data_IF_070933064255
#
_entry.id   IF_070933064255
#
_cell.length_a   1.000
_cell.length_b   1.000
_cell.length_c   1.000
_cell.angle_alpha   90.00
_cell.angle_beta   90.00
_cell.angle_gamma   90.00
#
_symmetry.space_group_name_H-M   'P 1'
#
loop_
_entity.id
_entity.type
_entity.pdbx_description
1 polymer ?
#
# COMPACT_ATOMS: atom_id res chain seq x y z
N UNK A 1 -23.96 1.57 40.98
CA UNK A 1 -23.13 0.90 40.30
C UNK A 1 -22.56 1.83 39.39
N UNK A 2 -21.01 2.21 39.55
CA UNK A 2 -19.93 3.36 38.89
C UNK A 2 -19.13 2.43 37.98
N UNK A 3 -19.35 1.19 38.08
CA UNK A 3 -18.32 0.45 36.87
C UNK A 3 -17.96 0.43 35.28
N UNK A 4 -19.15 1.04 34.83
CA UNK A 4 -18.92 1.11 33.02
C UNK A 4 -18.08 2.34 32.65
N UNK A 5 -18.05 3.21 33.26
CA UNK A 5 -17.06 4.60 33.15
C UNK A 5 -15.51 4.53 33.25
N UNK A 6 -15.52 3.84 33.91
CA UNK A 6 -13.89 3.37 34.06
C UNK A 6 -13.44 2.42 33.31
N UNK A 7 -14.43 1.12 33.07
CA UNK A 7 -13.76 0.35 31.97
C UNK A 7 -13.47 0.73 30.82
N UNK A 8 -14.19 1.94 29.85
CA UNK A 8 -14.63 2.79 28.98
C UNK A 8 -13.24 3.60 28.93
N UNK A 9 -12.66 4.39 30.18
CA UNK A 9 -11.77 4.83 30.04
C UNK A 9 -10.33 4.43 29.99
N UNK A 10 -10.36 3.44 30.72
CA UNK A 10 -9.16 2.09 30.89
C UNK A 10 -8.86 1.34 29.33
N UNK A 11 -10.13 1.51 28.35
CA UNK A 11 -10.12 0.41 27.03
C UNK A 11 -9.45 1.67 26.57
N UNK A 12 -9.93 3.36 26.14
CA UNK A 12 -9.42 4.06 25.31
C UNK A 12 -8.07 4.61 25.48
N UNK A 13 -7.65 4.12 26.74
CA UNK A 13 -5.95 4.45 27.38
C UNK A 13 -5.09 3.49 26.76
N UNK A 14 -5.92 2.09 26.65
CA UNK A 14 -4.69 1.16 26.13
C UNK A 14 -4.91 1.20 24.34
N UNK A 15 -5.83 1.70 23.79
CA UNK A 15 -6.60 2.17 22.25
C UNK A 15 -5.24 3.05 21.67
N UNK A 16 -5.48 4.13 22.86
CA UNK A 16 -4.05 5.39 22.74
C UNK A 16 -2.51 4.57 22.59
N UNK A 17 -2.19 3.77 23.47
CA UNK A 17 -1.22 3.29 23.83
C UNK A 17 -1.09 2.33 22.23
N UNK A 18 -1.58 1.77 22.02
CA UNK A 18 -1.63 1.01 20.87
C UNK A 18 -1.29 1.64 19.50
N UNK A 19 -2.00 2.67 19.10
CA UNK A 19 -2.20 3.36 18.82
C UNK A 19 -0.39 4.14 18.45
N UNK A 20 -0.06 4.62 19.36
CA UNK A 20 1.23 5.28 19.76
C UNK A 20 2.21 4.43 19.53
N UNK A 21 1.93 3.48 19.78
CA UNK A 21 2.95 2.22 19.44
C UNK A 21 2.87 1.45 17.88
N UNK A 22 1.89 1.57 17.02
CA UNK A 22 1.93 1.21 15.48
C UNK A 22 2.57 2.44 15.13
N UNK A 23 2.14 3.74 14.92
CA UNK A 23 2.66 5.10 14.96
C UNK A 23 4.20 4.74 15.16
N UNK A 24 5.00 4.69 15.75
CA UNK A 24 6.28 4.53 16.36
C UNK A 24 6.85 3.58 15.17
N UNK A 25 6.32 2.12 15.37
CA UNK A 25 6.95 0.93 14.62
C UNK A 25 6.85 1.29 13.16
N UNK A 26 5.74 1.92 12.26
CA UNK A 26 5.54 2.69 11.28
C UNK A 26 6.89 3.64 10.86
N UNK A 27 6.75 4.69 12.18
CA UNK A 27 7.70 5.58 11.37
C UNK A 27 9.36 4.78 11.43
N UNK A 28 9.93 4.65 12.26
CA UNK A 28 11.10 2.86 12.53
C UNK A 28 11.03 2.29 11.21
N UNK A 29 9.91 1.99 10.52
CA UNK A 29 10.37 0.88 9.44
C UNK A 29 10.52 1.86 7.68
N UNK A 30 9.90 2.89 7.85
CA UNK A 30 9.96 3.93 6.98
C UNK A 30 11.52 4.65 6.97
N UNK A 31 12.10 4.58 8.36
CA UNK A 31 12.88 5.30 8.59
C UNK A 31 14.71 4.26 8.52
N UNK A 32 14.13 3.03 8.75
CA UNK A 32 15.31 1.82 8.54
C UNK A 32 15.02 1.15 6.88
N UNK A 33 14.22 2.03 6.21
CA UNK A 33 14.24 1.82 4.65
C UNK A 33 14.63 2.93 4.07
N UNK A 34 14.86 4.04 4.28
CA UNK A 34 15.51 5.59 4.25
C UNK A 34 16.70 5.59 4.54
N UNK A 35 17.04 4.87 5.35
CA UNK A 35 18.98 4.40 6.00
C UNK A 35 19.43 3.36 4.62
N UNK A 36 18.46 2.64 4.64
CA UNK A 36 19.52 1.25 3.42
C UNK A 36 19.21 1.94 2.03
N UNK A 37 18.70 3.23 1.76
CA UNK A 37 18.51 3.79 0.48
C UNK A 37 19.68 4.81 0.51
N UNK A 38 20.71 5.18 1.83
CA UNK A 38 21.98 6.09 1.25
C UNK A 38 20.90 7.38 2.16
N UNK A 39 19.13 8.04 2.00
CA UNK A 39 18.99 8.95 2.54
C UNK A 39 20.24 9.63 3.95
N UNK A 40 20.83 8.90 4.49
CA UNK A 40 21.69 9.81 5.82
C UNK A 40 22.76 9.52 5.07
N UNK A 41 22.98 9.39 4.40
CA UNK A 41 24.37 9.89 3.63
C UNK A 41 24.37 11.10 2.94
N UNK A 42 23.01 11.83 3.01
CA UNK A 42 22.89 13.01 1.79
C UNK A 42 22.96 14.37 2.87
N UNK A 43 23.35 15.55 2.28
CA UNK A 43 23.39 16.48 3.10
C UNK A 43 21.93 17.40 2.45
N UNK A 44 20.83 17.13 2.92
CA UNK A 44 19.59 17.49 2.74
C UNK A 44 18.61 18.56 3.84
N UNK A 45 17.97 19.80 3.43
CA UNK A 45 17.29 20.08 4.59
C UNK A 45 15.83 19.37 4.96
N UNK A 46 15.23 19.44 5.89
CA UNK A 46 14.09 18.61 5.94
C UNK A 46 12.82 18.95 5.51
N UNK A 47 12.76 20.21 4.55
CA UNK A 47 11.75 20.98 3.73
C UNK A 47 12.01 20.05 2.72
N UNK A 48 12.92 20.02 2.20
CA UNK A 48 13.05 19.36 1.02
C UNK A 48 12.97 18.05 0.30
N UNK A 49 13.50 17.11 1.96
CA UNK A 49 13.23 15.75 2.15
C UNK A 49 11.92 15.52 1.97
N UNK A 50 11.39 16.83 2.92
CA UNK A 50 9.60 16.06 2.54
C UNK A 50 9.19 16.02 1.49
N UNK A 51 9.33 17.69 0.26
CA UNK A 51 9.11 17.53 -0.87
C UNK A 51 9.15 16.90 -1.93
N UNK A 52 10.53 16.26 -1.91
CA UNK A 52 10.75 15.00 -2.28
C UNK A 52 10.06 13.44 -1.92
N UNK A 53 9.42 13.28 -0.51
CA UNK A 53 8.85 12.55 -0.31
C UNK A 53 7.22 12.62 -0.81
N UNK A 54 6.77 14.33 -0.48
CA UNK A 54 5.24 14.03 -1.38
C UNK A 54 5.18 14.08 -3.15
N UNK A 55 6.47 14.03 -3.26
CA UNK A 55 6.76 14.09 -5.21
C UNK A 55 6.38 12.10 -5.28
N UNK A 56 7.01 12.08 -4.50
CA UNK A 56 7.09 10.47 -4.40
C UNK A 56 6.06 9.46 -4.39
N UNK A 57 4.99 9.90 -3.56
CA UNK A 57 3.30 9.89 -3.25
C UNK A 57 3.15 10.10 -4.40
N UNK A 58 2.93 11.54 -4.75
CA UNK A 58 2.34 11.90 -6.47
C UNK A 58 3.10 10.85 -7.29
N UNK A 59 4.15 10.43 -7.68
CA UNK A 59 4.52 9.25 -8.35
C UNK A 59 3.56 7.84 -8.21
N UNK A 60 3.42 7.48 -7.54
CA UNK A 60 2.63 6.12 -6.58
C UNK A 60 1.18 6.24 -7.11
N UNK A 61 0.61 7.50 -6.75
CA UNK A 61 -0.48 7.90 -6.86
C UNK A 61 -1.36 7.86 -8.54
N UNK A 62 -0.39 8.42 -9.30
CA UNK A 62 -0.57 9.03 -10.86
C UNK A 62 -0.14 7.45 -11.61
N UNK A 63 -0.42 6.11 -10.71
CA UNK A 63 -0.07 5.29 -11.76
C UNK A 63 0.82 4.75 -12.68
N UNK A 64 1.81 6.16 -12.70
CA UNK A 64 2.89 5.71 -13.05
C UNK A 64 3.92 5.53 -11.98
N UNK A 65 4.29 4.35 -12.25
CA UNK A 65 4.89 3.84 -11.09
C UNK A 65 6.27 3.55 -11.86
N UNK A 66 7.75 3.51 -11.41
CA UNK A 66 8.58 3.48 -12.14
C UNK A 66 8.57 1.96 -13.03
N UNK A 67 8.41 1.93 -14.03
CA UNK A 67 9.19 0.29 -14.45
C UNK A 67 10.26 0.55 -14.78
N UNK A 68 10.96 -0.04 -13.48
CA UNK A 68 12.02 -1.07 -13.58
C UNK A 68 11.98 -1.73 -13.81
N UNK A 69 12.48 -2.07 -15.35
CA UNK A 69 12.90 -3.04 -16.20
C UNK A 69 13.57 -4.05 -16.05
N UNK A 70 12.71 -5.40 -15.69
CA UNK A 70 13.52 -6.75 -15.53
C UNK A 70 13.25 -7.21 -17.27
N UNK A 71 14.23 -6.77 -17.71
CA UNK A 71 14.41 -7.38 -19.00
C UNK A 71 15.04 -8.89 -19.49
N UNK A 72 14.29 -9.25 -19.08
CA UNK A 72 14.76 -10.98 -19.41
C UNK A 72 13.84 -10.77 -20.67
N UNK A 73 15.01 -11.04 -21.75
CA UNK A 73 14.54 -10.80 -23.04
C UNK A 73 13.10 -11.65 -23.71
N UNK A 74 12.45 -10.88 -24.41
CA UNK A 74 11.45 -11.51 -25.43
C UNK A 74 11.63 -10.57 -26.79
N UNK A 75 12.50 -10.51 -27.87
CA UNK A 75 12.56 -9.78 -28.78
C UNK A 75 11.40 -9.80 -30.02
N UNK A 76 10.06 -8.96 -29.65
CA UNK A 76 9.32 -8.60 -30.90
C UNK A 76 8.57 -10.10 -31.44
N UNK A 77 7.31 -10.24 -32.16
CA UNK A 77 7.21 -8.72 -32.88
C UNK A 77 5.50 -8.50 -32.82
N UNK A 78 4.58 -7.67 -33.23
CA UNK A 78 3.42 -7.09 -32.43
C UNK A 78 2.69 -8.00 -33.87
N UNK A 79 1.15 -8.27 -33.88
CA UNK A 79 0.35 -8.10 -35.01
C UNK A 79 -0.84 -7.68 -34.36
N UNK A 80 -1.94 -7.22 -35.34
CA UNK A 80 -3.23 -6.30 -34.93
C UNK A 80 -4.27 -6.94 -34.57
N UNK A 81 -5.13 -6.27 -33.89
CA UNK A 81 -6.97 -6.28 -33.94
C UNK A 81 -7.50 -7.65 -33.74
N UNK A 82 -7.91 -7.56 -32.11
CA UNK A 82 -9.13 -8.10 -32.09
C UNK A 82 -9.62 -7.49 -30.27
N UNK A 83 -10.36 -6.59 -30.05
CA UNK A 83 -11.03 -6.62 -28.81
C UNK A 83 -12.81 -6.50 -29.26
N UNK A 84 -14.17 -6.94 -28.70
CA UNK A 84 -13.68 -7.80 -28.01
C UNK A 84 -15.07 -9.09 -28.16
N UNK A 85 -15.18 -10.01 -27.47
CA UNK A 85 -16.47 -10.90 -27.45
C UNK A 85 -17.18 -11.04 -25.76
N UNK A 86 -17.92 -10.29 -25.51
CA UNK A 86 -18.46 -11.10 -24.35
C UNK A 86 -19.36 -12.32 -24.36
N UNK A 87 -18.85 -13.35 -23.75
CA UNK A 87 -19.61 -14.85 -23.83
C UNK A 87 -20.83 -14.48 -22.71
N UNK A 88 -21.96 -14.25 -23.12
CA UNK A 88 -23.12 -14.41 -22.41
C UNK A 88 -24.10 -16.35 -22.46
N UNK A 89 -24.39 -16.93 -21.06
CA UNK A 89 -25.45 -17.88 -21.43
C UNK A 89 -24.38 -19.31 -20.54
N UNK A 90 -24.76 -19.76 -19.76
CA UNK A 90 -25.86 -20.68 -19.60
C UNK A 90 -25.23 -21.93 -19.80
N UNK A 91 -25.17 -23.08 -18.91
CA UNK A 91 -26.28 -24.21 -18.37
C UNK A 91 -26.15 -25.25 -17.50
N UNK A 92 -26.82 -26.16 -16.36
CA UNK A 92 -27.86 -25.97 -16.11
C UNK A 92 -28.03 -26.73 -14.96
N UNK A 93 -29.21 -27.16 -13.88
CA UNK A 93 -29.42 -27.71 -13.24
C UNK A 93 -29.17 -29.05 -13.09
N UNK A 94 -28.61 -29.82 -11.86
CA UNK A 94 -29.55 -29.94 -10.84
C UNK A 94 -29.40 -31.56 -10.74
N UNK A 95 -30.65 -32.01 -9.76
CA UNK A 95 -31.23 -31.57 -8.18
C UNK A 95 -30.17 -32.17 -6.98
N UNK A 96 -30.61 -32.59 -5.74
CA UNK A 96 -31.57 -31.60 -4.73
C UNK A 96 -32.41 -32.91 -3.71
N UNK A 97 -33.20 -32.62 -2.39
CA UNK A 97 -33.71 -33.22 -1.41
C UNK A 97 -32.84 -34.20 -0.67
N UNK A 98 -33.34 -34.28 0.74
CA UNK A 98 -34.28 -33.33 1.69
C UNK A 98 -34.01 -33.13 3.00
#
# INVERSE_FOLDING_TARGET
MKKPSSKIREEIARLQDQLRAAETREAERIGRIALKAGIGEIEIEEAELQAAFEEIVGQFRGGKGPTTGKENGRVEKPDRDARPSLASGTDASGPGEA
#
